data_IF_448574152147
#
_entry.id   IF_448574152147
#
_cell.length_a   1.000
_cell.length_b   1.000
_cell.length_c   1.000
_cell.angle_alpha   90.00
_cell.angle_beta   90.00
_cell.angle_gamma   90.00
#
_symmetry.space_group_name_H-M   'P 1'
#
loop_
_entity.id
_entity.type
_entity.pdbx_description
1 polymer ?
#
# COMPACT_ATOMS: atom_id res chain seq x y z
N UNK A 1 -0.82 3.21 -11.41
CA UNK A 1 -0.92 3.50 -10.10
C UNK A 1 -1.22 5.25 -9.89
N UNK A 2 -2.44 5.03 -9.43
CA UNK A 2 -3.29 6.62 -9.08
C UNK A 2 -2.28 7.40 -8.44
N UNK A 3 -2.49 8.57 -8.43
CA UNK A 3 -2.01 9.64 -7.08
C UNK A 3 -3.05 10.59 -6.88
N UNK A 4 -3.93 10.62 -5.99
CA UNK A 4 -4.80 11.97 -5.83
C UNK A 4 -4.76 12.43 -4.89
N UNK A 5 -3.94 13.57 -5.11
CA UNK A 5 -4.02 14.81 -3.93
C UNK A 5 -5.42 15.34 -3.61
N UNK A 6 -4.96 15.62 -2.10
CA UNK A 6 -6.13 16.87 -1.50
C UNK A 6 -7.35 16.17 -1.26
N UNK A 7 -7.09 15.07 -1.30
CA UNK A 7 -8.63 14.31 -1.21
C UNK A 7 -9.55 14.42 0.23
N UNK A 8 -10.55 14.88 0.40
CA UNK A 8 -11.15 15.31 1.61
C UNK A 8 -11.73 13.80 2.15
N UNK A 9 -11.23 14.08 3.12
CA UNK A 9 -12.34 12.62 4.16
C UNK A 9 -13.23 13.82 5.39
N UNK A 10 -14.47 13.60 5.11
CA UNK A 10 -16.00 14.05 5.52
C UNK A 10 -16.57 13.14 6.10
N UNK A 11 -16.03 11.83 6.56
CA UNK A 11 -16.84 10.90 7.77
C UNK A 11 -16.02 10.39 8.47
N UNK A 12 -16.59 9.90 9.81
CA UNK A 12 -16.04 8.52 10.63
C UNK A 12 -16.11 7.58 10.14
N UNK A 13 -15.48 7.06 11.11
CA UNK A 13 -15.66 5.07 10.85
C UNK A 13 -17.28 4.29 11.08
N UNK A 14 -17.81 5.26 11.85
CA UNK A 14 -18.97 4.99 11.93
C UNK A 14 -20.29 5.28 11.22
N UNK A 15 -19.75 6.74 9.42
CA UNK A 15 -20.39 7.31 9.03
C UNK A 15 -20.93 7.78 8.99
N UNK A 16 -20.78 8.80 10.42
CA UNK A 16 -21.28 10.15 10.59
C UNK A 16 -20.46 11.59 9.99
N UNK A 17 -21.14 12.43 9.56
CA UNK A 17 -20.05 13.69 8.91
C UNK A 17 -19.71 14.05 9.66
N UNK A 18 -18.27 14.58 9.29
CA UNK A 18 -17.37 15.47 10.34
C UNK A 18 -17.16 17.21 10.25
N UNK A 19 -17.23 17.64 11.03
CA UNK A 19 -17.75 18.88 11.62
C UNK A 19 -16.68 19.86 10.34
N UNK A 20 -15.70 19.09 10.15
CA UNK A 20 -14.34 19.94 9.14
C UNK A 20 -13.73 18.60 8.75
N UNK A 21 -14.09 18.83 7.29
CA UNK A 21 -12.85 17.47 6.64
C UNK A 21 -11.47 17.82 6.46
N UNK A 22 -10.67 16.84 6.58
CA UNK A 22 -9.57 16.53 6.78
C UNK A 22 -9.18 16.39 5.53
N UNK A 23 -7.60 17.06 4.59
CA UNK A 23 -7.49 16.23 3.63
C UNK A 23 -5.97 15.71 3.46
N UNK A 24 -6.16 14.05 2.69
CA UNK A 24 -5.47 13.34 2.34
C UNK A 24 -4.41 13.02 0.84
N UNK A 25 -3.52 12.43 0.48
CA UNK A 25 -3.38 12.16 -0.16
C UNK A 25 -3.27 10.78 -0.41
N UNK A 26 -4.22 9.81 -1.79
CA UNK A 26 -4.21 8.79 -1.65
C UNK A 26 -3.19 8.08 -2.90
N UNK A 27 -2.87 6.80 -2.79
CA UNK A 27 -2.09 5.90 -3.71
C UNK A 27 -3.48 4.69 -4.06
N UNK A 28 -3.62 4.54 -5.05
CA UNK A 28 -4.57 3.54 -5.90
C UNK A 28 -3.41 2.55 -6.62
N UNK A 29 -3.03 1.73 -6.15
CA UNK A 29 -2.66 0.36 -6.60
C UNK A 29 -2.79 -0.94 -6.48
N UNK A 30 -3.74 -1.59 -6.96
CA UNK A 30 -3.97 -2.82 -6.45
C UNK A 30 -3.13 -3.74 -6.70
N UNK A 31 -2.91 -4.49 -5.55
CA UNK A 31 -2.38 -5.88 -5.60
C UNK A 31 -2.71 -6.80 -6.03
N UNK A 32 -1.59 -8.09 -6.79
CA UNK A 32 -2.05 -9.11 -7.35
C UNK A 32 -3.60 -10.03 -6.61
N UNK A 33 -3.86 -10.08 -7.37
CA UNK A 33 -4.89 -10.84 -6.92
C UNK A 33 -4.75 -12.76 -7.11
N UNK A 34 -4.28 -13.25 -5.44
CA UNK A 34 -3.20 -14.62 -5.25
C UNK A 34 -4.54 -15.15 -5.75
N UNK A 35 -6.13 -15.26 -5.04
CA UNK A 35 -7.18 -16.29 -5.09
C UNK A 35 -7.14 -16.09 -6.30
N UNK A 36 -7.26 -15.71 -7.21
CA UNK A 36 -7.70 -15.66 -8.85
C UNK A 36 -6.67 -16.33 -9.62
N UNK A 37 -5.11 -16.06 -9.68
CA UNK A 37 -4.36 -16.88 -9.60
C UNK A 37 -4.13 -18.34 -9.79
N UNK A 38 -4.24 -18.44 -8.34
CA UNK A 38 -4.15 -19.73 -8.26
C UNK A 38 -5.80 -21.14 -8.53
N UNK A 39 -6.19 -20.05 -8.87
CA UNK A 39 -7.49 -21.05 -9.68
C UNK A 39 -7.30 -21.00 -11.01
N UNK A 40 -7.10 -19.81 -11.67
CA UNK A 40 -6.84 -19.50 -13.25
C UNK A 40 -5.95 -19.41 -13.84
N UNK A 41 -4.85 -19.27 -13.10
CA UNK A 41 -3.53 -19.01 -13.77
C UNK A 41 -2.71 -19.82 -13.27
N UNK A 42 -2.29 -20.88 -12.73
CA UNK A 42 -1.15 -21.69 -11.81
C UNK A 42 0.12 -20.89 -11.81
N UNK A 43 -0.01 -21.14 -13.32
CA UNK A 43 1.79 -20.84 -14.13
C UNK A 43 2.47 -19.72 -13.45
N UNK A 44 1.34 -18.73 -12.82
CA UNK A 44 1.87 -17.07 -12.48
C UNK A 44 2.04 -17.49 -10.56
N UNK A 45 2.34 -18.22 -9.94
CA UNK A 45 1.93 -18.62 -8.94
C UNK A 45 3.12 -17.72 -8.20
N UNK A 46 4.29 -18.44 -8.52
CA UNK A 46 5.59 -17.94 -8.19
C UNK A 46 5.97 -16.49 -8.40
N UNK A 47 5.15 -15.49 -9.40
CA UNK A 47 5.25 -14.23 -9.98
C UNK A 47 4.23 -13.01 -8.85
N UNK A 48 3.55 -13.98 -7.41
CA UNK A 48 2.46 -13.11 -6.77
C UNK A 48 3.63 -12.16 -6.03
N UNK A 49 4.96 -13.07 -5.18
CA UNK A 49 5.38 -12.04 -4.39
C UNK A 49 6.69 -11.03 -4.81
N UNK A 50 7.42 -11.24 -5.79
CA UNK A 50 7.90 -10.40 -6.86
C UNK A 50 7.14 -9.03 -7.19
N UNK A 51 5.86 -9.51 -7.63
CA UNK A 51 5.40 -8.54 -8.20
C UNK A 51 4.61 -7.39 -6.76
N UNK A 52 4.59 -8.46 -6.17
CA UNK A 52 3.76 -7.15 -4.62
C UNK A 52 5.16 -6.41 -4.12
N UNK A 53 5.78 -7.01 -4.03
CA UNK A 53 7.42 -6.17 -3.37
C UNK A 53 7.71 -5.25 -4.57
N UNK A 54 7.85 -5.39 -5.85
CA UNK A 54 7.81 -4.14 -6.57
C UNK A 54 6.88 -3.42 -6.49
N UNK A 55 5.28 -3.71 -6.60
CA UNK A 55 4.49 -2.67 -6.73
C UNK A 55 4.44 -1.85 -5.19
N UNK A 56 5.12 -2.29 -3.91
CA UNK A 56 5.11 -1.70 -2.46
C UNK A 56 6.23 -0.66 -3.14
N UNK A 57 7.28 -1.01 -3.49
CA UNK A 57 8.84 -0.22 -3.49
C UNK A 57 7.89 1.32 -4.60
N UNK A 58 7.32 0.77 -5.54
CA UNK A 58 6.78 1.66 -6.95
C UNK A 58 5.73 2.69 -5.68
N UNK A 59 4.72 2.00 -5.17
CA UNK A 59 3.91 3.18 -4.20
C UNK A 59 4.85 3.82 -2.73
N UNK A 60 6.01 3.76 -2.25
CA UNK A 60 6.69 4.08 -1.55
C UNK A 60 7.40 5.21 -2.32
N UNK A 61 8.06 4.57 -3.36
CA UNK A 61 8.77 5.73 -4.27
C UNK A 61 7.33 6.89 -4.80
N UNK A 62 6.40 6.66 -5.24
CA UNK A 62 5.78 7.39 -5.19
C UNK A 62 5.21 8.74 -4.58
N UNK A 63 4.80 7.83 -3.12
CA UNK A 63 4.86 9.07 -2.29
C UNK A 63 6.23 9.56 -1.48
N UNK A 64 7.37 9.18 -1.75
CA UNK A 64 8.84 10.15 -1.39
C UNK A 64 8.60 11.05 -2.37
N UNK A 65 8.16 10.58 -3.98
CA UNK A 65 8.48 11.85 -4.87
C UNK A 65 7.27 12.74 -4.87
N UNK A 66 6.07 12.81 -4.55
CA UNK A 66 5.46 13.76 -4.21
C UNK A 66 5.15 14.78 -2.76
N UNK A 67 6.68 14.07 -2.07
CA UNK A 67 7.16 14.62 -0.69
C UNK A 67 6.30 14.13 0.31
N UNK A 68 5.28 13.24 0.41
CA UNK A 68 4.59 12.82 1.40
C UNK A 68 4.99 12.63 2.65
N UNK A 69 5.17 13.39 3.58
CA UNK A 69 5.89 13.12 5.16
C UNK A 69 5.76 11.43 6.02
N UNK A 70 4.31 11.20 5.97
CA UNK A 70 4.00 10.52 6.82
C UNK A 70 3.18 9.72 6.12
N UNK A 71 3.46 8.15 5.96
CA UNK A 71 2.36 7.15 5.15
C UNK A 71 1.68 6.65 6.45
N UNK A 72 0.24 6.08 5.98
CA UNK A 72 -0.68 5.08 6.72
C UNK A 72 -0.71 3.69 5.25
N UNK A 73 -0.22 3.27 6.10
CA UNK A 73 0.00 1.72 5.51
C UNK A 73 -0.66 0.36 5.89
N UNK A 74 -1.02 -0.65 5.72
CA UNK A 74 -2.27 -1.62 6.29
C UNK A 74 -2.10 -2.81 5.32
N UNK A 75 -3.36 -3.89 5.24
CA UNK A 75 -3.35 -5.00 4.66
C UNK A 75 -3.76 -5.33 3.32
N UNK A 76 -2.59 -4.72 2.87
CA UNK A 76 -3.20 -4.40 1.10
C UNK A 76 -3.47 -6.04 0.71
N UNK A 77 -4.51 -6.34 0.28
CA UNK A 77 -4.69 -7.11 -0.59
C UNK A 77 -4.85 -8.95 0.21
N UNK A 78 -4.66 -8.60 1.40
CA UNK A 78 -4.82 -9.81 2.62
C UNK A 78 -6.26 -10.79 2.55
N UNK A 79 -7.38 -9.26 2.26
CA UNK A 79 -8.42 -9.96 2.49
C UNK A 79 -9.08 -10.79 0.99
N UNK A 80 -9.77 -10.50 0.06
CA UNK A 80 -10.65 -10.86 -0.82
C UNK A 80 -9.71 -11.14 -2.22
N UNK A 81 -8.44 -10.65 -1.57
CA UNK A 81 -7.60 -11.27 -2.67
C UNK A 81 -6.38 -12.41 -2.58
N UNK A 82 -6.85 -12.61 -1.09
CA UNK A 82 -5.65 -13.57 -0.48
C UNK A 82 -4.08 -14.00 -0.56
N UNK A 83 -3.75 -12.95 -0.43
CA UNK A 83 -2.06 -12.52 -0.43
C UNK A 83 -1.80 -12.74 1.27
N UNK A 84 -0.50 -13.43 0.97
CA UNK A 84 -0.36 -14.33 2.10
C UNK A 84 0.18 -12.98 2.85
N UNK A 85 0.10 -12.55 4.08
CA UNK A 85 0.41 -10.92 5.12
C UNK A 85 1.77 -10.89 5.64
N UNK A 86 2.66 -12.21 5.93
CA UNK A 86 4.22 -11.85 6.09
C UNK A 86 4.65 -11.71 5.04
N UNK A 87 4.32 -11.81 3.35
CA UNK A 87 5.02 -11.32 2.46
C UNK A 87 5.00 -9.73 2.32
N UNK A 88 3.51 -9.12 2.46
CA UNK A 88 4.30 -7.78 1.53
C UNK A 88 4.46 -6.79 3.03
N UNK A 89 4.13 -7.39 4.53
CA UNK A 89 4.67 -7.21 5.79
C UNK A 89 6.80 -7.07 5.62
N UNK A 90 6.63 -8.48 5.12
CA UNK A 90 8.39 -8.56 4.59
C UNK A 90 8.69 -7.37 3.76
N UNK A 91 8.24 -7.30 2.44
CA UNK A 91 8.31 -6.70 2.02
C UNK A 91 8.73 -4.20 2.33
N UNK A 92 7.66 -4.08 2.96
CA UNK A 92 7.59 -2.88 3.65
C UNK A 92 8.91 -2.71 4.44
N UNK A 93 8.83 -4.10 5.82
CA UNK A 93 10.21 -3.83 6.27
C UNK A 93 11.57 -3.78 5.57
N UNK A 94 11.75 -4.57 4.68
CA UNK A 94 12.80 -4.79 4.02
C UNK A 94 13.30 -3.02 3.33
N UNK A 95 12.36 -2.09 2.74
CA UNK A 95 12.77 -0.94 2.42
C UNK A 95 12.17 0.29 3.02
N UNK A 96 11.88 0.10 4.50
CA UNK A 96 11.76 0.65 5.98
C UNK A 96 12.75 0.83 6.94
N UNK A 97 13.52 -0.67 6.74
CA UNK A 97 14.17 -0.70 7.72
C UNK A 97 15.50 0.14 7.56
N UNK A 98 16.79 -0.28 8.33
CA UNK A 98 18.10 0.58 7.84
C UNK A 98 18.84 0.03 6.67
N UNK A 99 19.66 1.21 6.44
CA UNK A 99 20.03 0.57 4.86
C UNK A 99 18.59 0.34 4.17
N UNK A 100 17.45 0.44 3.96
CA UNK A 100 16.90 0.10 3.34
C UNK A 100 16.61 1.59 1.78
N UNK A 101 15.90 1.54 1.03
CA UNK A 101 15.96 2.85 0.35
C UNK A 101 15.11 3.61 0.55
N UNK A 102 13.96 3.63 1.64
CA UNK A 102 13.15 4.39 2.49
C UNK A 102 13.97 4.98 3.36
N UNK A 103 14.81 4.07 4.19
CA UNK A 103 15.13 4.54 5.86
C UNK A 103 15.05 5.60 5.80
N UNK A 104 14.43 6.58 7.18
CA UNK A 104 14.29 7.43 7.14
C UNK A 104 13.50 8.65 6.74
N UNK A 105 12.99 8.08 5.55
CA UNK A 105 12.19 8.90 4.26
C UNK A 105 10.98 9.07 5.06
N UNK A 106 10.15 8.57 5.70
CA UNK A 106 8.83 8.97 6.58
C UNK A 106 9.10 9.13 7.66
N UNK A 107 8.05 10.56 8.14
CA UNK A 107 8.39 10.72 9.82
C UNK A 107 6.79 9.54 10.15
N UNK A 108 7.46 8.87 11.60
CA UNK A 108 6.07 8.18 12.64
C UNK A 108 4.77 9.33 12.63
N UNK A 109 3.99 8.62 12.32
CA UNK A 109 2.87 8.78 12.95
C UNK A 109 2.49 8.98 14.30
#
# INVERSE_FOLDING_TARGET
MIYSPGCPVFRSDDGALLEEAFLVEFVTSPAPNAGAIHRNSPSFIGMIEPVLRERVSKVMGLAAHHRCDVMVLGASGYGVFRNNPPAAAGAFRELLAPEGPFWGRFRKA
#
